data_IF_907669462123
#
_entry.id   IF_907669462123
#
_cell.length_a   1.000
_cell.length_b   1.000
_cell.length_c   1.000
_cell.angle_alpha   90.00
_cell.angle_beta   90.00
_cell.angle_gamma   90.00
#
_symmetry.space_group_name_H-M   'P 1'
#
loop_
_entity.id
_entity.type
_entity.pdbx_description
1 polymer ?
#
# COMPACT_ATOMS: atom_id res chain seq x y z
N UNK A 1 -5.00 2.26 15.92
CA UNK A 1 -4.37 3.08 15.48
C UNK A 1 -5.96 3.37 14.36
N UNK A 2 -6.16 4.72 14.84
CA UNK A 2 -7.55 5.30 14.20
C UNK A 2 -6.93 6.13 12.84
N UNK A 3 -7.63 5.41 12.26
CA UNK A 3 -7.18 6.16 10.03
C UNK A 3 -8.47 6.89 10.38
N UNK A 4 -8.26 8.16 11.15
CA UNK A 4 -9.16 9.58 10.34
C UNK A 4 -8.56 10.25 9.26
N UNK A 5 -7.89 9.48 8.17
CA UNK A 5 -7.68 9.57 7.64
C UNK A 5 -7.94 10.28 5.82
N UNK A 6 -9.23 10.23 5.84
CA UNK A 6 -10.01 10.57 4.04
C UNK A 6 -9.65 11.89 3.38
N UNK A 7 -9.36 12.89 4.68
CA UNK A 7 -8.41 14.01 4.64
C UNK A 7 -7.48 14.13 3.47
N UNK A 8 -6.74 12.63 3.40
CA UNK A 8 -5.39 12.79 2.98
C UNK A 8 -5.24 12.11 1.52
N UNK A 9 -6.52 11.71 1.09
CA UNK A 9 -6.60 10.55 0.37
C UNK A 9 -6.63 11.53 -1.35
N UNK A 10 -6.16 11.09 -2.26
CA UNK A 10 -6.46 11.77 -3.71
C UNK A 10 -7.67 11.55 -4.34
N UNK A 11 -8.00 13.13 -4.65
CA UNK A 11 -9.60 13.65 -5.06
C UNK A 11 -9.46 14.17 -6.68
N UNK A 12 -10.08 13.42 -7.12
CA UNK A 12 -9.28 14.45 -8.52
C UNK A 12 -10.01 15.47 -8.86
N UNK A 13 -9.39 16.74 -9.42
CA UNK A 13 -10.07 18.14 -9.48
C UNK A 13 -10.58 18.13 -11.02
N UNK A 14 -10.57 17.42 -11.75
CA UNK A 14 -10.72 17.18 -13.28
C UNK A 14 -11.39 16.27 -13.67
N UNK A 15 -12.01 15.41 -13.25
CA UNK A 15 -13.01 14.07 -13.66
C UNK A 15 -12.27 13.22 -14.57
N UNK A 16 -10.98 13.42 -14.95
CA UNK A 16 -10.57 12.27 -16.07
C UNK A 16 -10.51 11.19 -15.85
N UNK A 17 -11.54 10.18 -16.51
CA UNK A 17 -11.56 9.16 -16.44
C UNK A 17 -10.37 8.46 -15.64
N UNK A 18 -9.29 8.41 -16.11
CA UNK A 18 -8.08 7.61 -15.63
C UNK A 18 -7.57 8.07 -14.27
N UNK A 19 -7.97 9.01 -13.69
CA UNK A 19 -7.48 9.68 -12.56
C UNK A 19 -9.27 9.83 -11.35
N UNK A 20 -10.20 9.37 -11.80
CA UNK A 20 -11.54 9.18 -10.83
C UNK A 20 -10.55 7.50 -11.21
N UNK A 21 -10.46 6.48 -11.61
CA UNK A 21 -10.32 5.20 -11.38
C UNK A 21 -9.13 5.03 -10.42
N UNK A 22 -8.02 6.11 -10.78
CA UNK A 22 -7.00 6.07 -9.42
C UNK A 22 -7.36 6.55 -8.00
N UNK A 23 -8.14 7.66 -7.80
CA UNK A 23 -9.14 7.56 -6.73
C UNK A 23 -10.07 6.29 -5.85
N UNK A 24 -10.65 5.99 -7.08
CA UNK A 24 -11.79 4.61 -6.48
C UNK A 24 -11.06 3.70 -5.75
N UNK A 25 -9.68 3.39 -6.58
CA UNK A 25 -8.92 2.23 -6.26
C UNK A 25 -8.14 2.49 -4.96
N UNK A 26 -7.71 3.99 -4.95
CA UNK A 26 -6.94 4.48 -3.80
C UNK A 26 -7.53 4.44 -2.68
N UNK A 27 -8.74 4.74 -2.76
CA UNK A 27 -9.99 4.23 -1.26
C UNK A 27 -10.13 2.65 -1.12
N UNK A 28 -10.28 2.34 -2.04
CA UNK A 28 -10.41 0.52 -2.04
C UNK A 28 -9.48 -0.18 -0.92
N UNK A 29 -8.35 0.38 -1.30
CA UNK A 29 -6.80 -0.24 -0.77
C UNK A 29 -7.03 0.38 0.35
N UNK A 30 -7.24 1.67 1.06
CA UNK A 30 -7.01 2.48 2.13
C UNK A 30 -7.82 1.31 3.01
N UNK A 31 -9.54 1.31 2.72
CA UNK A 31 -10.26 0.52 3.45
C UNK A 31 -9.89 -1.14 3.70
N UNK A 32 -9.29 -1.58 2.26
CA UNK A 32 -8.75 -3.14 2.54
C UNK A 32 -7.98 -3.05 4.12
N UNK A 33 -7.12 -1.91 3.65
CA UNK A 33 -5.37 -2.18 4.59
C UNK A 33 -6.28 -1.43 6.18
N UNK A 34 -7.11 -0.66 6.33
CA UNK A 34 -7.78 -0.19 7.77
C UNK A 34 -8.22 -1.43 8.03
N UNK A 35 -8.89 -2.52 7.20
CA UNK A 35 -9.73 -3.57 8.01
C UNK A 35 -8.92 -4.63 7.76
N UNK A 36 -7.53 -4.70 7.79
CA UNK A 36 -6.66 -5.65 7.87
C UNK A 36 -5.89 -5.17 9.27
N UNK A 37 -5.82 -4.17 9.15
CA UNK A 37 -5.13 -3.19 10.45
C UNK A 37 -6.47 -3.91 12.20
N UNK A 38 -7.51 -4.16 11.63
CA UNK A 38 -8.24 -3.97 12.38
C UNK A 38 -8.80 -5.25 13.17
N UNK A 39 -8.82 -5.97 11.37
CA UNK A 39 -8.83 -7.90 12.36
C UNK A 39 -7.52 -8.18 13.11
N UNK A 40 -6.43 -7.60 13.03
CA UNK A 40 -5.32 -7.77 13.76
C UNK A 40 -5.05 -7.57 15.03
N UNK A 41 -6.08 -6.27 15.02
CA UNK A 41 -6.37 -6.13 16.57
C UNK A 41 -7.21 -6.56 17.49
N UNK A 42 -7.92 -7.03 16.68
CA UNK A 42 -9.59 -8.02 16.99
C UNK A 42 -8.75 -9.65 17.52
N UNK A 43 -8.10 -10.21 16.47
CA UNK A 43 -7.46 -11.16 17.14
C UNK A 43 -6.78 -11.64 18.26
N UNK A 44 -6.01 -10.34 18.13
CA UNK A 44 -5.09 -10.61 19.80
C UNK A 44 -6.12 -10.08 20.48
N UNK A 45 -7.01 -8.55 21.05
CA UNK A 45 -8.19 -8.84 21.79
C UNK A 45 -9.09 -9.60 21.94
N UNK A 46 -9.11 -10.74 21.40
CA UNK A 46 -10.26 -12.06 21.48
C UNK A 46 -9.23 -12.87 22.14
N UNK A 47 -7.91 -12.99 21.57
CA UNK A 47 -6.77 -14.26 22.69
C UNK A 47 -6.85 -13.58 23.90
N UNK A 48 -6.47 -12.41 24.51
CA UNK A 48 -6.18 -11.64 25.26
C UNK A 48 -7.86 -12.01 26.12
N UNK A 49 -8.95 -11.64 25.85
CA UNK A 49 -10.19 -11.81 26.16
C UNK A 49 -10.25 -13.13 27.05
N UNK A 50 -10.00 -14.78 26.25
CA UNK A 50 -10.04 -15.90 26.13
C UNK A 50 -9.15 -16.10 27.50
N UNK A 51 -7.86 -15.38 27.60
CA UNK A 51 -7.12 -15.64 28.63
C UNK A 51 -7.47 -15.24 30.22
N UNK A 52 -8.78 -14.07 29.62
CA UNK A 52 -8.59 -13.07 30.95
C UNK A 52 -10.28 -13.93 31.92
N UNK A 53 -10.95 -14.70 30.66
CA UNK A 53 -12.15 -15.89 31.18
C UNK A 53 -11.57 -16.99 31.55
N UNK A 54 -10.67 -17.06 31.05
CA UNK A 54 -10.00 -18.87 32.02
C UNK A 54 -9.11 -18.60 33.44
N UNK A 55 -8.93 -17.09 33.42
CA UNK A 55 -8.04 -17.32 34.64
C UNK A 55 -8.66 -16.21 35.58
N UNK A 56 -10.62 -16.38 35.51
CA UNK A 56 -11.13 -15.73 36.18
C UNK A 56 -12.40 -16.99 36.98
N UNK A 57 -11.58 -18.15 36.00
CA UNK A 57 -12.59 -19.18 36.34
C UNK A 57 -13.94 -19.51 35.50
N UNK A 58 -14.06 -18.55 34.85
CA UNK A 58 -15.07 -18.62 34.01
C UNK A 58 -15.50 -20.10 32.65
N UNK A 59 -16.26 -20.92 33.27
CA UNK A 59 -16.15 -22.21 32.30
C UNK A 59 -16.71 -21.59 31.06
N UNK A 60 -15.72 -21.52 30.21
CA UNK A 60 -15.53 -21.53 28.85
C UNK A 60 -15.58 -22.37 28.13
N UNK A 61 -16.63 -23.32 28.20
CA UNK A 61 -16.87 -24.33 27.00
C UNK A 61 -16.65 -23.29 25.55
N UNK A 62 -15.53 -23.73 25.36
CA UNK A 62 -14.99 -23.47 24.11
C UNK A 62 -15.48 -24.95 22.97
N UNK A 63 -16.09 -24.34 22.01
CA UNK A 63 -16.18 -25.69 21.42
C UNK A 63 -15.35 -26.60 20.82
N UNK A 64 -14.37 -25.41 20.48
CA UNK A 64 -12.76 -26.14 19.74
C UNK A 64 -11.94 -26.55 20.61
N UNK A 65 -11.55 -26.36 22.13
CA UNK A 65 -10.73 -26.54 22.87
C UNK A 65 -11.34 -27.69 24.25
N UNK A 66 -12.28 -28.11 24.15
CA UNK A 66 -12.89 -29.07 25.43
C UNK A 66 -12.59 -28.33 26.74
N UNK A 67 -12.02 -29.54 27.48
CA UNK A 67 -12.16 -29.26 29.30
C UNK A 67 -10.76 -28.12 29.09
N UNK A 68 -10.95 -26.82 30.12
CA UNK A 68 -9.47 -25.95 29.94
C UNK A 68 -9.36 -26.62 31.16
N UNK A 69 -7.46 -26.94 30.89
CA UNK A 69 -6.44 -27.70 31.43
C UNK A 69 -5.40 -26.86 31.82
N UNK A 70 -4.01 -26.68 32.78
CA UNK A 70 -3.48 -25.94 32.57
C UNK A 70 -2.31 -25.91 31.27
N UNK A 71 -2.36 -27.02 30.57
CA UNK A 71 -1.70 -27.43 29.29
C UNK A 71 -2.66 -25.99 28.66
N UNK A 72 -3.83 -25.96 28.43
CA UNK A 72 -4.30 -25.42 27.24
C UNK A 72 -4.29 -23.67 27.60
N UNK A 73 -3.77 -23.44 28.90
CA UNK A 73 -3.68 -22.14 29.41
C UNK A 73 -2.15 -21.97 28.65
N UNK A 74 -1.28 -22.63 29.09
CA UNK A 74 0.22 -22.89 28.98
C UNK A 74 0.04 -22.57 26.91
N UNK A 75 -0.57 -23.13 26.76
CA UNK A 75 -0.76 -23.05 25.10
C UNK A 75 -1.17 -21.53 24.31
N UNK A 76 -2.06 -20.86 24.76
CA UNK A 76 -2.55 -19.96 25.25
C UNK A 76 -1.41 -18.72 25.16
N UNK A 77 -0.70 -18.72 26.69
CA UNK A 77 0.45 -17.96 26.66
C UNK A 77 1.73 -18.28 26.20
N UNK A 78 2.12 -19.35 25.55
CA UNK A 78 3.35 -19.72 25.10
C UNK A 78 3.52 -19.85 23.46
N UNK A 79 2.17 -20.17 23.28
CA UNK A 79 2.14 -19.79 21.50
C UNK A 79 0.85 -19.46 21.42
N UNK A 80 -0.27 -18.95 21.34
CA UNK A 80 -1.06 -18.12 20.55
C UNK A 80 -1.14 -16.99 21.20
N UNK A 81 -0.46 -16.24 22.15
CA UNK A 81 -0.76 -14.86 22.29
C UNK A 81 0.85 -14.39 21.96
N UNK A 82 1.89 -15.02 21.50
CA UNK A 82 3.29 -14.20 20.93
C UNK A 82 3.05 -14.73 19.48
N UNK A 83 2.40 -15.73 18.99
CA UNK A 83 2.15 -16.00 17.75
C UNK A 83 0.94 -15.21 17.40
N UNK A 84 -0.02 -14.27 18.10
CA UNK A 84 -0.86 -13.12 17.73
C UNK A 84 -0.30 -11.94 17.18
N UNK A 85 0.62 -11.60 18.50
CA UNK A 85 1.51 -10.53 18.49
C UNK A 85 2.44 -10.25 17.46
N UNK A 86 3.13 -11.18 17.16
CA UNK A 86 4.78 -11.48 16.72
C UNK A 86 4.51 -11.50 15.67
N UNK A 87 3.90 -12.59 14.85
CA UNK A 87 3.74 -12.74 13.71
C UNK A 87 2.08 -11.86 12.64
N UNK A 88 1.20 -11.89 13.36
CA UNK A 88 0.27 -10.93 12.76
C UNK A 88 0.60 -9.68 12.37
N UNK A 89 1.03 -8.75 13.40
CA UNK A 89 1.61 -7.20 12.93
C UNK A 89 3.11 -7.15 11.70
N UNK A 90 3.63 -7.76 12.07
CA UNK A 90 4.76 -7.43 10.86
C UNK A 90 4.09 -8.39 9.81
N UNK A 91 3.76 -9.56 9.46
CA UNK A 91 2.90 -9.68 8.15
C UNK A 91 1.58 -9.04 7.81
N UNK A 92 1.18 -8.08 8.55
CA UNK A 92 0.15 -7.22 8.01
C UNK A 92 0.77 -6.21 7.70
N UNK A 93 1.72 -5.66 8.07
CA UNK A 93 2.53 -3.92 7.76
C UNK A 93 3.51 -4.86 6.25
N UNK A 94 3.87 -6.10 6.46
CA UNK A 94 4.92 -6.11 4.79
C UNK A 94 3.56 -6.65 3.75
N UNK A 95 2.15 -7.14 4.36
CA UNK A 95 1.13 -7.25 3.25
C UNK A 95 0.70 -5.65 2.82
N UNK A 96 0.53 -5.06 3.58
CA UNK A 96 0.38 -3.53 3.48
C UNK A 96 1.33 -2.77 2.75
N UNK A 97 2.74 -2.75 2.93
CA UNK A 97 3.89 -2.65 2.19
C UNK A 97 3.30 -2.91 0.71
N UNK A 98 3.53 -3.87 0.65
CA UNK A 98 3.74 -4.87 -1.25
C UNK A 98 2.07 -4.20 -1.98
N UNK A 99 0.91 -4.12 -0.90
CA UNK A 99 0.05 -3.71 -1.83
C UNK A 99 0.21 -2.10 -2.21
N UNK A 100 0.42 -1.40 -1.23
CA UNK A 100 0.97 -0.38 -1.67
C UNK A 100 1.21 0.25 -3.29
N UNK A 101 2.86 -0.61 -3.35
CA UNK A 101 3.25 -0.85 -3.95
C UNK A 101 2.67 -1.25 -5.62
N UNK A 102 1.81 -2.24 -5.11
CA UNK A 102 1.28 -2.69 -6.66
C UNK A 102 0.23 -2.09 -6.75
N UNK A 103 -0.54 -1.47 -6.08
CA UNK A 103 -1.66 -0.05 -6.35
C UNK A 103 -0.81 0.78 -7.33
N UNK A 104 -0.03 1.58 -6.88
CA UNK A 104 0.85 2.81 -7.11
C UNK A 104 1.78 2.05 -8.56
N UNK A 105 2.05 1.12 -8.82
CA UNK A 105 2.50 0.20 -9.78
C UNK A 105 1.40 0.70 -11.17
N UNK A 106 0.46 0.13 -10.81
CA UNK A 106 -1.43 0.04 -11.63
C UNK A 106 -1.91 1.10 -12.03
N UNK A 107 -2.05 1.62 -11.17
CA UNK A 107 -2.14 3.24 -11.38
C UNK A 107 -1.30 3.93 -12.23
N UNK A 108 -0.22 3.81 -12.17
CA UNK A 108 0.79 4.47 -13.07
C UNK A 108 0.55 4.08 -14.85
N UNK A 109 0.47 2.58 -14.51
CA UNK A 109 0.05 1.97 -15.54
C UNK A 109 -1.15 2.48 -16.63
N UNK A 110 -2.06 2.90 -15.81
CA UNK A 110 -3.40 3.39 -16.25
C UNK A 110 -3.25 4.84 -16.40
N UNK A 111 -2.39 5.93 -16.07
CA UNK A 111 -2.32 7.05 -16.51
C UNK A 111 -1.43 6.99 -17.42
N UNK A 112 -0.29 6.33 -17.59
CA UNK A 112 0.69 5.80 -18.52
C UNK A 112 -0.04 5.55 -19.98
N UNK A 113 -0.64 4.95 -19.66
CA UNK A 113 -1.53 4.13 -20.99
C UNK A 113 -2.81 5.19 -21.47
N UNK A 114 -3.00 6.04 -20.65
CA UNK A 114 -4.65 6.92 -20.62
C UNK A 114 -3.47 7.98 -21.80
N UNK A 115 -2.56 9.12 -21.43
CA UNK A 115 -2.05 10.01 -21.79
C UNK A 115 -1.14 9.38 -23.15
N UNK A 116 -0.69 8.26 -23.26
CA UNK A 116 0.12 8.05 -24.34
C UNK A 116 0.02 8.08 -25.47
N UNK A 117 -0.23 8.60 -26.69
CA UNK A 117 -0.13 8.69 -28.00
C UNK A 117 -0.54 7.12 -28.68
N UNK A 118 -0.01 6.25 -27.93
CA UNK A 118 -0.31 4.88 -28.57
C UNK A 118 0.47 3.63 -27.28
N UNK A 119 -0.63 2.64 -26.88
CA UNK A 119 -0.33 2.31 -25.48
C UNK A 119 0.47 1.22 -25.40
N UNK A 120 0.79 0.43 -27.30
CA UNK A 120 2.17 -0.35 -26.92
C UNK A 120 3.78 0.59 -26.86
N UNK A 121 3.85 1.79 -26.92
CA UNK A 121 4.90 2.61 -26.75
C UNK A 121 5.32 2.71 -25.43
N UNK A 122 4.24 2.84 -24.19
CA UNK A 122 4.05 2.20 -23.15
C UNK A 122 5.77 0.83 -22.36
N UNK A 123 5.13 0.22 -23.34
CA UNK A 123 5.50 -1.65 -23.24
C UNK A 123 6.71 -1.47 -23.78
N UNK A 124 6.95 -0.72 -24.90
CA UNK A 124 8.15 -0.59 -25.65
C UNK A 124 9.50 0.06 -24.66
N UNK A 125 9.15 1.56 -24.58
CA UNK A 125 9.91 2.17 -23.36
C UNK A 125 10.43 1.26 -22.49
N UNK A 126 9.35 0.68 -21.49
CA UNK A 126 10.19 -0.32 -19.83
C UNK A 126 10.71 -1.21 -20.45
N UNK A 127 10.28 -1.82 -21.85
CA UNK A 127 11.10 -3.08 -22.13
C UNK A 127 12.63 -2.35 -22.49
N UNK A 128 12.98 -1.28 -22.73
CA UNK A 128 13.95 -0.86 -23.05
C UNK A 128 15.02 0.10 -21.93
N UNK A 129 14.07 0.67 -21.08
CA UNK A 129 14.49 1.49 -19.73
C UNK A 129 14.23 0.69 -18.75
N UNK A 130 13.68 -0.32 -18.29
CA UNK A 130 13.40 -1.00 -17.46
C UNK A 130 13.85 -1.26 -16.30
N UNK A 131 15.63 -0.92 -16.27
CA UNK A 131 16.43 -1.39 -15.21
C UNK A 131 16.06 -0.99 -13.62
N UNK A 132 15.83 -0.11 -13.73
CA UNK A 132 15.29 0.92 -12.44
C UNK A 132 14.00 0.76 -11.41
N UNK A 133 13.48 -0.37 -12.77
CA UNK A 133 11.81 -0.95 -11.37
C UNK A 133 10.56 -0.46 -12.66
N UNK A 134 9.46 -0.98 -12.68
CA UNK A 134 8.60 -0.13 -13.60
C UNK A 134 7.28 1.18 -12.59
N UNK A 135 7.78 1.29 -11.25
CA UNK A 135 7.10 2.39 -10.92
C UNK A 135 8.07 3.67 -11.71
N UNK A 136 9.62 3.34 -12.01
CA UNK A 136 10.42 4.36 -11.94
C UNK A 136 9.97 4.60 -13.57
N UNK A 137 10.32 3.61 -14.40
CA UNK A 137 9.98 3.40 -15.92
C UNK A 137 8.70 4.09 -16.12
N UNK A 138 7.24 3.94 -15.38
CA UNK A 138 5.99 4.72 -15.56
C UNK A 138 6.14 6.32 -15.92
N UNK A 139 6.85 6.77 -14.29
CA UNK A 139 7.56 8.19 -14.21
C UNK A 139 8.57 8.49 -15.54
N UNK A 140 9.12 7.82 -15.88
CA UNK A 140 10.26 8.67 -16.67
C UNK A 140 9.50 8.37 -17.76
N UNK A 141 8.34 7.50 -18.54
CA UNK A 141 7.93 7.57 -19.66
C UNK A 141 6.75 8.56 -19.73
N UNK A 142 6.24 9.06 -18.88
CA UNK A 142 5.17 10.22 -18.55
C UNK A 142 6.34 11.67 -18.73
N UNK A 143 7.66 11.30 -18.14
CA UNK A 143 8.39 12.59 -17.75
C UNK A 143 9.31 13.01 -19.50
N UNK A 144 9.40 11.85 -19.96
CA UNK A 144 10.73 11.73 -21.19
C UNK A 144 9.51 11.73 -22.48
N UNK A 145 8.97 10.53 -22.70
CA UNK A 145 7.93 10.46 -23.99
C UNK A 145 6.65 11.35 -23.74
N UNK A 146 6.09 11.41 -22.69
CA UNK A 146 4.50 11.93 -22.83
C UNK A 146 4.58 13.63 -22.86
N UNK A 147 6.14 14.02 -22.19
CA UNK A 147 6.89 15.36 -22.45
C UNK A 147 6.35 16.14 -20.86
N UNK A 148 5.19 15.27 -19.84
CA UNK A 148 4.95 16.22 -18.67
C UNK A 148 5.89 16.36 -18.16
N UNK A 149 5.15 17.90 -17.41
CA UNK A 149 6.45 18.92 -16.13
C UNK A 149 5.61 18.33 -14.85
N UNK A 150 6.05 17.53 -13.90
CA UNK A 150 5.53 17.26 -12.42
C UNK A 150 6.89 16.84 -11.71
N UNK A 151 6.94 17.36 -10.26
CA UNK A 151 7.80 16.98 -9.47
C UNK A 151 7.55 15.49 -9.28
N UNK A 152 8.49 14.76 -9.03
CA UNK A 152 7.98 13.35 -8.11
C UNK A 152 8.81 13.26 -6.81
N UNK A 153 7.70 13.41 -5.90
CA UNK A 153 8.04 13.23 -4.20
C UNK A 153 9.12 12.97 -3.91
N UNK A 154 10.21 13.98 -2.82
CA UNK A 154 11.36 13.33 -2.91
C UNK A 154 10.77 11.55 -1.53
N UNK A 155 9.79 11.90 -0.90
CA UNK A 155 10.07 10.69 -0.14
C UNK A 155 9.53 9.29 -0.78
N UNK A 156 9.21 8.96 -2.03
CA UNK A 156 8.82 8.18 -3.41
C UNK A 156 10.42 7.22 -2.97
N UNK A 157 11.02 8.09 -3.20
CA UNK A 157 12.75 7.65 -3.64
C UNK A 157 12.80 6.76 -2.77
N UNK A 158 12.81 7.36 -1.02
CA UNK A 158 12.91 6.45 -0.17
C UNK A 158 11.78 4.84 0.22
N UNK A 159 10.81 5.81 -0.28
CA UNK A 159 9.66 4.45 -0.47
C UNK A 159 10.29 3.23 -1.53
N UNK A 160 10.74 3.39 -2.43
CA UNK A 160 11.31 2.51 -3.44
C UNK A 160 12.01 2.04 -3.07
N UNK A 161 12.78 2.69 -2.43
CA UNK A 161 14.31 2.17 -1.77
C UNK A 161 14.50 0.65 -1.19
N UNK A 162 12.97 1.33 -0.04
CA UNK A 162 12.59 0.10 0.68
C UNK A 162 12.26 -1.03 0.51
N UNK A 163 11.25 -0.65 -0.81
CA UNK A 163 10.42 -1.77 -1.52
C UNK A 163 11.52 -3.06 -1.64
N UNK A 164 12.58 -2.24 -2.57
CA UNK A 164 13.41 -2.99 -3.13
C UNK A 164 14.27 -4.22 -2.40
N UNK A 165 14.39 -3.22 -1.06
CA UNK A 165 15.65 -3.94 0.06
C UNK A 165 14.61 -5.11 0.75
N UNK A 166 13.00 -4.87 1.08
CA UNK A 166 12.13 -5.56 1.38
C UNK A 166 12.03 -6.59 0.66
N UNK A 167 11.81 -6.56 -0.86
CA UNK A 167 11.47 -7.90 -1.87
C UNK A 167 13.25 -8.69 -1.79
N UNK A 168 14.23 -7.68 -1.51
CA UNK A 168 15.37 -8.79 -1.36
C UNK A 168 15.52 -9.52 -0.16
N UNK A 169 14.89 -9.29 0.87
CA UNK A 169 15.16 -9.70 1.92
C UNK A 169 14.51 -10.98 1.94
N UNK A 170 13.08 -10.78 1.23
CA UNK A 170 11.87 -12.07 1.24
C UNK A 170 12.79 -12.85 0.18
N UNK A 171 13.79 -12.69 -1.15
CA UNK A 171 13.85 -13.48 -2.04
C UNK A 171 14.99 -14.06 -1.45
N UNK A 172 15.92 -14.19 -0.60
CA UNK A 172 16.70 -14.27 0.14
C UNK A 172 16.21 -15.30 1.51
N UNK A 173 15.35 -14.79 2.01
CA UNK A 173 14.31 -16.13 3.22
C UNK A 173 14.88 -14.99 4.86
N UNK A 174 15.46 -13.76 4.86
CA UNK A 174 15.65 -12.56 5.30
C UNK A 174 14.44 -12.46 6.28
N UNK A 175 13.48 -13.22 6.56
CA UNK A 175 12.24 -12.58 7.03
C UNK A 175 12.45 -11.95 8.71
N UNK A 176 13.05 -12.10 9.32
CA UNK A 176 13.47 -11.85 10.96
C UNK A 176 14.43 -10.09 10.08
N UNK A 177 14.82 -10.13 9.10
CA UNK A 177 15.65 -8.66 8.83
C UNK A 177 14.26 -7.63 8.18
N UNK A 178 13.51 -8.29 7.68
CA UNK A 178 12.01 -7.80 7.11
C UNK A 178 11.40 -7.39 8.36
N UNK A 179 11.09 -8.00 9.38
CA UNK A 179 10.61 -7.94 10.18
C UNK A 179 11.06 -6.58 11.35
N UNK A 180 11.87 -6.52 11.46
CA UNK A 180 13.12 -5.70 12.51
C UNK A 180 12.83 -4.35 11.87
N UNK A 181 11.93 -4.29 10.80
CA UNK A 181 12.32 -2.34 9.93
C UNK A 181 10.83 -1.89 10.84
N UNK A 182 11.51 -0.32 11.13
CA UNK A 182 10.37 0.51 12.27
C UNK A 182 9.47 1.06 10.76
N UNK A 183 8.31 0.87 11.22
CA UNK A 183 7.08 0.80 9.98
C UNK A 183 6.19 2.04 11.03
N UNK A 184 6.39 2.82 11.88
CA UNK A 184 4.91 3.37 12.93
C UNK A 184 4.95 4.59 11.56
N UNK A 185 3.99 4.88 11.40
CA UNK A 185 3.11 5.17 9.91
C UNK A 185 3.76 5.37 9.09
N UNK A 186 4.02 4.18 8.14
CA UNK A 186 4.72 4.05 6.83
C UNK A 186 3.27 4.48 5.95
N UNK A 187 1.78 3.73 6.39
CA UNK A 187 0.79 3.61 5.72
C UNK A 187 0.52 5.05 5.04
N UNK A 188 0.36 5.91 6.14
CA UNK A 188 -0.14 7.42 6.10
C UNK A 188 0.41 8.09 5.59
N UNK A 189 1.94 8.37 5.42
CA UNK A 189 3.06 8.77 4.57
C UNK A 189 2.98 8.06 2.90
N UNK A 190 2.66 7.09 2.96
CA UNK A 190 2.70 6.29 1.77
C UNK A 190 1.26 6.99 0.89
N UNK A 191 0.33 7.06 1.47
CA UNK A 191 -1.17 7.54 0.97
C UNK A 191 -0.94 8.97 0.58
N UNK A 192 0.08 10.19 1.56
CA UNK A 192 -0.05 11.32 1.50
C UNK A 192 0.99 11.44 -0.17
N UNK A 193 1.84 10.79 0.52
CA UNK A 193 3.04 10.78 -0.98
C UNK A 193 2.84 10.50 -2.53
N UNK A 194 1.59 9.26 -2.07
CA UNK A 194 0.85 9.12 -3.46
C UNK A 194 0.03 10.50 -4.08
N UNK A 195 -1.01 10.42 -3.24
CA UNK A 195 -1.84 12.10 -3.17
C UNK A 195 -1.06 13.27 -3.59
N UNK A 196 -0.01 13.55 -3.11
CA UNK A 196 1.05 14.56 -3.67
C UNK A 196 1.49 13.82 -4.90
N UNK A 197 1.79 12.97 -5.39
CA UNK A 197 2.29 12.23 -6.92
C UNK A 197 0.96 12.48 -8.03
N UNK A 198 -0.28 12.20 -7.43
CA UNK A 198 -1.50 11.92 -8.57
C UNK A 198 -2.27 13.44 -8.81
N UNK A 199 -2.18 14.17 -7.82
CA UNK A 199 -2.22 15.88 -7.79
C UNK A 199 -1.41 16.17 -8.60
N UNK A 200 -0.31 15.86 -8.54
CA UNK A 200 1.55 16.70 -9.67
C UNK A 200 1.06 16.50 -10.61
N UNK A 201 0.12 14.75 -11.00
CA UNK A 201 0.08 14.23 -12.49
C UNK A 201 -0.78 14.85 -12.69
N UNK A 202 -1.98 15.08 -12.47
CA UNK A 202 -3.30 15.48 -13.10
C UNK A 202 -3.15 16.60 -13.43
N UNK A 203 -2.38 17.95 -13.02
CA UNK A 203 -2.36 19.03 -12.90
C UNK A 203 -1.59 18.94 -14.15
N UNK A 204 -0.14 18.05 -14.37
CA UNK A 204 0.54 18.11 -15.77
C UNK A 204 -0.23 18.14 -16.81
N UNK A 205 -1.26 17.14 -16.77
CA UNK A 205 -1.92 16.03 -17.43
C UNK A 205 -2.79 17.41 -18.19
N UNK A 206 -3.37 18.32 -17.46
CA UNK A 206 -4.51 19.16 -17.27
C UNK A 206 -3.72 19.87 -18.06
N UNK A 207 -2.68 20.40 -17.66
CA UNK A 207 -1.83 21.79 -18.57
C UNK A 207 -1.64 21.20 -19.57
N UNK A 208 -1.08 20.16 -20.26
CA UNK A 208 -0.54 20.03 -21.44
C UNK A 208 -1.78 19.98 -22.55
N UNK A 209 -3.23 19.40 -21.75
CA UNK A 209 -4.14 19.25 -22.74
C UNK A 209 -4.58 20.54 -23.19
N UNK A 210 -4.65 21.52 -22.04
CA UNK A 210 -4.90 23.14 -22.61
C UNK A 210 -4.27 23.97 -23.88
N UNK A 211 -3.05 23.50 -23.38
CA UNK A 211 -1.72 23.87 -24.35
C UNK A 211 -2.24 23.93 -25.93
N UNK A 212 -2.36 22.13 -26.16
CA UNK A 212 -2.88 21.62 -27.36
C UNK A 212 -3.95 22.47 -28.39
N UNK A 213 -5.13 22.32 -27.30
CA UNK A 213 -6.04 23.09 -27.64
C UNK A 213 -6.03 24.30 -28.25
N UNK A 214 -5.41 24.99 -27.18
CA UNK A 214 -4.78 26.66 -27.87
C UNK A 214 -4.14 26.75 -28.71
N UNK A 215 -3.33 25.95 -29.69
CA UNK A 215 -2.72 25.73 -30.34
C UNK A 215 -3.31 25.55 -31.67
N UNK A 216 -4.52 25.22 -31.26
CA UNK A 216 -5.31 24.19 -32.52
C UNK A 216 -6.52 25.14 -33.01
N UNK A 217 -6.74 26.37 -32.23
CA UNK A 217 -7.87 27.25 -31.98
C UNK A 217 -7.10 28.77 -33.06
N UNK A 218 -6.16 28.83 -33.13
CA UNK A 218 -5.20 30.04 -33.58
C UNK A 218 -4.93 29.25 -35.43
#
# INVERSE_FOLDING_TARGET
MSLDGDEQLFETQHGRICFVIVEEEMRAVFDLLAGMAESTNSEVEHVCEQRRGLLEGEVITHDEWGDVSEDVLFGLEEVLLPHARYVQGPLSNIASSLLIFAFLERALRVVARDVAHDSSSVERFLRKNGRAGKIRGYLAFLQHEVALQFGVPPRLEEMLEHERRLRNDFAHGNWDVADRQPRSGFLMKAFETMSELFNALEQAVEMATTSVQMRSAQ
#
